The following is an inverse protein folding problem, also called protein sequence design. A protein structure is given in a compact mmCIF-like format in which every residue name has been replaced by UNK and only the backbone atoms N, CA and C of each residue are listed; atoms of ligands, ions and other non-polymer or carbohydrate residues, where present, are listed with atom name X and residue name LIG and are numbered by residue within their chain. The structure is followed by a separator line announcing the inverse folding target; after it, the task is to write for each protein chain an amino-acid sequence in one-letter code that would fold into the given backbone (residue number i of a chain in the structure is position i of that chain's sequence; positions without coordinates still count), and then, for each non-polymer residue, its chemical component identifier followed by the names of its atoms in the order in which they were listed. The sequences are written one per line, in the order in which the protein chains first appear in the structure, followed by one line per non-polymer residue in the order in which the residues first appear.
data_IF_151444282464
#
_entry.id   IF_151444282464
#
_cell.length_a   1.000
_cell.length_b   1.000
_cell.length_c   1.000
_cell.angle_alpha   90.00
_cell.angle_beta   90.00
_cell.angle_gamma   90.00
#
_symmetry.space_group_name_H-M   'P 1'
#
loop_
_entity.id
_entity.type
_entity.pdbx_description
1 polymer ?
#
# COMPACT_ATOMS: atom_id res chain seq x y z
N UNK A 1 2.52 13.19 18.53
CA UNK A 1 1.68 13.54 17.12
C UNK A 1 1.85 12.79 16.29
N UNK A 2 0.50 12.43 15.47
CA UNK A 2 1.28 11.69 14.23
C UNK A 2 0.62 12.31 13.33
N UNK A 3 1.30 12.67 12.30
CA UNK A 3 0.39 13.40 10.93
C UNK A 3 0.34 12.51 9.78
N UNK A 4 -0.50 12.75 9.23
CA UNK A 4 -1.12 11.85 8.13
C UNK A 4 -1.94 12.54 6.80
N UNK A 5 -0.52 12.44 6.04
CA UNK A 5 -1.52 12.66 4.43
C UNK A 5 -2.17 11.87 3.51
N UNK A 6 -3.13 12.24 2.79
CA UNK A 6 -3.81 11.77 2.15
C UNK A 6 -4.03 12.08 0.52
N UNK A 7 -3.77 10.91 -0.37
CA UNK A 7 -4.71 11.19 -1.96
C UNK A 7 -4.88 9.91 -2.55
N UNK A 8 -6.06 10.18 -3.17
CA UNK A 8 -6.73 9.65 -4.04
C UNK A 8 -6.55 9.67 -5.37
N UNK A 9 -5.57 9.50 -6.64
CA UNK A 9 -6.20 9.45 -7.94
C UNK A 9 -6.22 8.34 -8.88
N UNK A 10 -7.01 8.44 -9.97
CA UNK A 10 -6.87 7.25 -11.34
C UNK A 10 -6.12 7.11 -11.89
N UNK A 11 -4.84 8.01 -11.95
CA UNK A 11 -3.90 8.16 -13.11
C UNK A 11 -2.65 7.29 -12.53
N UNK A 12 -2.11 6.17 -13.05
CA UNK A 12 -0.94 5.07 -12.47
C UNK A 12 0.13 6.21 -12.17
N UNK A 13 0.56 7.13 -13.24
CA UNK A 13 2.34 8.02 -13.08
C UNK A 13 1.86 8.82 -11.59
N UNK A 14 0.88 9.71 -11.68
CA UNK A 14 0.54 10.05 -10.16
C UNK A 14 0.73 8.90 -8.99
N UNK A 15 0.13 8.00 -8.94
CA UNK A 15 0.39 6.99 -7.70
C UNK A 15 2.09 6.62 -7.53
N UNK A 16 2.76 6.45 -8.65
CA UNK A 16 3.98 6.28 -8.94
C UNK A 16 4.82 7.21 -8.39
N UNK A 17 4.65 8.60 -8.55
CA UNK A 17 5.05 9.86 -8.27
C UNK A 17 5.07 9.77 -6.76
N UNK A 18 3.29 9.89 -6.09
CA UNK A 18 3.55 9.64 -4.49
C UNK A 18 4.04 8.43 -3.82
N UNK A 19 4.18 7.56 -4.41
CA UNK A 19 5.06 6.43 -3.59
C UNK A 19 6.67 6.62 -3.27
N UNK A 20 7.26 7.03 -4.58
CA UNK A 20 8.55 7.89 -4.85
C UNK A 20 8.30 8.98 -3.81
N UNK A 21 7.81 9.66 -3.80
CA UNK A 21 7.91 10.99 -3.09
C UNK A 21 7.34 10.63 -1.49
N UNK A 22 7.17 9.84 -1.23
CA UNK A 22 7.26 9.04 0.63
C UNK A 22 8.27 8.56 0.44
N UNK A 23 8.70 8.46 -0.02
CA UNK A 23 10.79 7.74 0.41
C UNK A 23 11.65 9.15 0.85
N UNK A 24 11.89 8.67 2.46
CA UNK A 24 12.49 9.67 3.45
C UNK A 24 11.61 10.60 4.03
N UNK A 25 10.68 11.39 3.34
CA UNK A 25 9.81 11.65 3.92
C UNK A 25 8.85 11.47 4.89
N UNK A 26 8.19 10.13 5.15
CA UNK A 26 7.40 9.56 5.64
C UNK A 26 7.75 8.01 6.58
N UNK A 27 7.52 7.77 7.04
CA UNK A 27 7.46 6.33 8.32
C UNK A 27 7.63 5.37 7.33
N UNK A 28 5.97 5.44 6.64
CA UNK A 28 5.41 4.55 5.80
C UNK A 28 3.83 4.87 5.19
N UNK A 29 3.75 4.18 4.17
CA UNK A 29 2.70 3.83 3.20
C UNK A 29 1.21 3.09 3.57
N UNK A 30 0.30 3.23 3.29
CA UNK A 30 -0.87 2.62 3.70
C UNK A 30 -1.69 2.92 1.84
N UNK A 31 -1.33 1.78 1.37
CA UNK A 31 -2.03 1.68 -0.12
C UNK A 31 -2.93 1.20 -0.58
N UNK A 32 -4.07 1.49 -0.99
CA UNK A 32 -4.89 0.59 -1.53
C UNK A 32 -4.70 1.14 -3.39
N UNK A 33 -4.26 0.13 -4.16
CA UNK A 33 -3.98 0.60 -5.59
C UNK A 33 -5.02 0.09 -6.17
N UNK A 34 -6.44 -0.46 -6.09
CA UNK A 34 -8.14 -1.05 -6.64
C UNK A 34 -7.31 -1.85 -7.35
N UNK A 35 -7.98 -1.59 -8.55
CA UNK A 35 -7.76 -2.31 -9.87
C UNK A 35 -6.14 -2.24 -10.59
N UNK A 36 -5.92 -1.35 -10.15
CA UNK A 36 -3.97 -1.35 -10.53
C UNK A 36 -2.89 -2.47 -9.37
N UNK A 37 -3.71 -3.08 -8.62
CA UNK A 37 -3.11 -4.63 -7.78
C UNK A 37 -2.80 -5.65 -8.47
N UNK A 38 -3.83 -5.58 -9.80
CA UNK A 38 -3.77 -6.77 -10.78
C UNK A 38 -3.16 -6.26 -12.16
N UNK A 39 -2.62 -5.34 -12.50
CA UNK A 39 -2.45 -4.73 -14.09
C UNK A 39 -1.21 -3.87 -13.84
N UNK A 40 -0.57 -3.27 -12.58
CA UNK A 40 0.36 -2.44 -12.85
C UNK A 40 2.15 -3.12 -12.59
N UNK A 41 2.59 -3.15 -13.18
CA UNK A 41 3.60 -3.13 -12.83
C UNK A 41 4.78 -2.07 -12.28
N UNK A 42 4.27 -0.72 -12.92
CA UNK A 42 4.85 0.43 -12.79
C UNK A 42 4.84 0.82 -11.23
N UNK A 43 3.78 0.62 -10.57
CA UNK A 43 3.11 0.30 -9.21
C UNK A 43 4.19 -0.05 -8.09
N UNK A 44 4.07 -1.94 -8.94
CA UNK A 44 4.66 -2.45 -8.25
C UNK A 44 6.66 -1.97 -7.85
N UNK A 45 7.19 -1.49 -9.08
CA UNK A 45 8.63 -1.28 -9.24
C UNK A 45 8.47 -0.31 -8.51
N UNK A 46 7.74 0.61 -8.21
CA UNK A 46 7.76 2.09 -7.52
C UNK A 46 7.91 1.39 -6.42
N UNK A 47 7.07 0.66 -5.52
CA UNK A 47 7.17 0.56 -4.35
C UNK A 47 8.24 -0.43 -3.28
N UNK A 48 8.81 -1.47 -5.02
CA UNK A 48 10.30 -2.13 -4.55
C UNK A 48 11.60 -0.88 -4.52
N UNK A 49 11.70 0.20 -5.47
CA UNK A 49 12.80 1.38 -5.05
C UNK A 49 12.52 2.45 -3.84
N UNK A 50 11.79 2.13 -3.11
CA UNK A 50 11.99 2.63 -1.87
C UNK A 50 11.91 1.84 -0.92
N UNK A 51 12.70 2.68 0.43
CA UNK A 51 13.03 2.35 1.70
C UNK A 51 11.46 2.38 2.57
N UNK A 52 10.73 3.17 2.28
CA UNK A 52 9.53 3.54 3.19
C UNK A 52 8.68 2.18 2.90
N UNK A 53 8.41 1.64 4.25
CA UNK A 53 7.10 0.71 4.13
C UNK A 53 6.09 1.00 3.63
N UNK A 54 5.54 0.17 2.65
CA UNK A 54 4.54 0.37 1.90
C UNK A 54 3.05 -1.10 2.39
N UNK A 55 2.25 -0.69 3.42
CA UNK A 55 1.48 -2.00 3.25
C UNK A 55 0.29 -1.57 2.06
N UNK A 56 0.25 -2.71 2.00
CA UNK A 56 -1.38 -2.86 0.70
C UNK A 56 -3.03 -3.45 1.38
N UNK A 57 -4.03 -2.53 1.03
CA UNK A 57 -4.97 -2.39 2.40
C UNK A 57 -5.59 -2.86 0.78
N UNK A 58 -6.84 -4.14 0.61
CA UNK A 58 -8.14 -3.84 0.25
C UNK A 58 -9.32 -4.11 0.85
N UNK A 59 -10.46 -3.36 0.86
CA UNK A 59 -11.55 -3.36 1.78
C UNK A 59 -12.35 -4.53 1.51
N UNK A 60 -12.77 -5.17 0.31
CA UNK A 60 -12.72 -6.12 -0.43
C UNK A 60 -11.81 -7.55 0.11
N UNK A 61 -12.25 -8.51 0.46
CA UNK A 61 -11.64 -9.80 0.47
C UNK A 61 -11.25 -10.19 -1.44
N UNK A 62 -9.92 -9.95 -2.19
CA UNK A 62 -9.63 -10.32 -3.29
C UNK A 62 -10.01 -11.95 -3.40
N UNK A 63 -9.78 -12.82 -2.84
CA UNK A 63 -9.95 -14.13 -3.34
C UNK A 63 -11.75 -15.03 -3.26
N UNK A 64 -12.26 -13.56 -2.82
CA UNK A 64 -14.06 -14.10 -3.07
C UNK A 64 -14.40 -13.46 -4.37
N UNK A 65 -13.42 -13.03 -5.08
CA UNK A 65 -13.90 -12.12 -6.55
C UNK A 65 -13.26 -13.30 -7.63
N UNK A 66 -13.17 -12.64 -8.45
CA UNK A 66 -12.95 -13.21 -10.04
C UNK A 66 -11.04 -13.65 -9.87
N UNK A 67 -10.64 -14.96 -10.28
CA UNK A 67 -9.52 -15.75 -10.58
C UNK A 67 -8.80 -14.29 -11.25
N UNK A 68 -8.53 -13.52 -12.05
CA UNK A 68 -7.83 -12.49 -12.49
C UNK A 68 -7.63 -11.22 -11.18
N UNK A 69 -8.78 -11.37 -10.15
CA UNK A 69 -8.00 -10.69 -8.57
C UNK A 69 -7.50 -11.25 -7.58
N UNK A 70 -7.40 -12.41 -7.67
CA UNK A 70 -6.07 -13.14 -6.66
C UNK A 70 -4.60 -13.16 -6.80
N UNK A 71 -4.20 -12.48 -8.48
CA UNK A 71 -3.06 -11.95 -8.13
C UNK A 71 -2.70 -10.76 -7.84
N UNK A 72 -2.23 -10.15 -6.36
CA UNK A 72 -0.95 -8.80 -6.43
C UNK A 72 0.23 -9.19 -7.11
N UNK A 73 0.08 -8.24 -8.25
CA UNK A 73 1.60 -7.75 -8.45
C UNK A 73 2.37 -6.72 -7.09
N UNK A 74 1.38 -6.00 -6.67
CA UNK A 74 2.33 -5.00 -5.56
C UNK A 74 2.36 -5.42 -4.58
N UNK A 75 1.52 -6.66 -4.21
CA UNK A 75 1.54 -7.45 -2.87
C UNK A 75 3.05 -7.82 -2.09
N UNK A 76 3.32 -8.56 -3.39
CA UNK A 76 4.97 -9.02 -3.16
C UNK A 76 5.98 -8.33 -3.00
N UNK A 77 6.02 -6.60 -3.21
CA UNK A 77 6.91 -6.33 -2.74
C UNK A 77 6.51 -4.65 -1.11
N UNK A 78 5.36 -5.10 -1.12
CA UNK A 78 4.78 -4.73 0.13
C UNK A 78 4.84 -5.12 1.38
N UNK A 79 5.94 -4.43 3.02
CA UNK A 79 5.51 -4.89 4.03
C UNK A 79 4.79 -5.86 4.32
N UNK A 80 2.88 -5.80 4.06
CA UNK A 80 2.31 -6.91 4.34
C UNK A 80 1.66 -6.33 3.47
N UNK A 81 -0.09 -7.06 3.49
CA UNK A 81 -1.19 -7.14 2.80
C UNK A 81 -1.92 -7.24 3.62
N UNK A 82 -3.49 -6.73 4.02
CA UNK A 82 -4.54 -6.56 4.58
C UNK A 82 -5.83 -6.92 3.48
N UNK A 83 -6.77 -7.88 3.27
CA UNK A 83 -7.95 -7.86 2.42
C UNK A 83 -9.05 -8.30 3.61
N UNK A 84 -10.12 -7.75 2.80
CA UNK A 84 -11.83 -8.07 3.48
C UNK A 84 -11.55 -7.98 4.71
N UNK A 85 -11.01 -7.00 5.48
CA UNK A 85 -11.32 -6.19 6.57
C UNK A 85 -11.94 -4.97 6.58
N UNK A 86 -12.69 -4.50 5.33
CA UNK A 86 -13.41 -3.15 4.96
C UNK A 86 -12.20 -1.94 5.22
N UNK A 87 -13.18 -1.41 6.22
CA UNK A 87 -12.47 0.39 6.44
C UNK A 87 -11.30 -0.26 7.76
N UNK A 88 -11.72 -1.16 8.70
CA UNK A 88 -10.94 -1.43 9.45
C UNK A 88 -8.88 -1.90 8.97
N UNK A 89 -9.22 -2.41 7.64
CA UNK A 89 -7.74 -2.54 7.62
C UNK A 89 -6.50 -1.94 7.52
N UNK A 90 -7.38 -0.31 6.86
CA UNK A 90 -6.79 1.07 7.06
C UNK A 90 -6.06 1.14 8.77
N UNK A 91 -7.10 0.71 9.53
CA UNK A 91 -6.30 1.62 10.93
C UNK A 91 -5.40 0.65 11.42
N UNK A 92 -5.30 -1.10 11.03
CA UNK A 92 -4.38 -1.81 11.15
C UNK A 92 -3.28 -1.82 10.60
N UNK A 93 -3.48 -1.25 8.88
CA UNK A 93 -2.17 -1.12 8.41
C UNK A 93 -1.20 0.28 9.42
N UNK A 94 -1.98 1.37 9.39
CA UNK A 94 -1.50 2.66 10.17
C UNK A 94 -0.70 1.53 11.55
N UNK A 95 -1.49 1.22 12.36
CA UNK A 95 -1.27 0.89 13.68
C UNK A 95 0.08 -0.58 13.48
N UNK A 96 0.25 -1.08 12.50
CA UNK A 96 1.35 -1.94 11.71
C UNK A 96 2.47 -1.01 11.35
N UNK A 97 2.52 0.34 11.09
CA UNK A 97 3.40 0.92 10.50
C UNK A 97 3.79 1.43 11.21
N UNK A 98 3.09 2.25 12.99
CA UNK A 98 3.59 3.34 14.13
C UNK A 98 4.11 1.73 14.86
N UNK A 99 3.96 0.92 15.33
CA UNK A 99 5.08 -0.22 15.55
C UNK A 99 6.03 -0.87 15.28
N UNK A 100 6.43 -0.27 13.73
CA UNK A 100 7.28 -0.91 12.77
C UNK A 100 8.69 0.59 13.62
N UNK A 101 7.90 1.88 12.98
CA UNK A 101 8.78 2.89 13.06
C UNK A 101 8.95 2.67 14.23
N UNK A 102 8.42 2.74 15.88
CA UNK A 102 8.75 2.76 17.09
C UNK A 102 10.70 1.42 17.19
N UNK A 103 10.66 1.01 16.00
CA UNK A 103 11.45 -0.36 16.41
C UNK A 103 12.51 -0.34 15.57
N UNK A 104 12.84 0.87 14.59
CA UNK A 104 13.86 1.41 14.08
C UNK A 104 14.61 2.08 15.04
N UNK A 105 16.01 1.80 15.66
CA UNK A 105 17.32 2.46 16.41
C UNK A 105 17.44 4.00 16.02
#
# INVERSE_FOLDING_TARGET
DHTIDHVQTNLEGELVEHVQRADGDYDGVVLNAGGYTHSSVAIRDAIAAVETPVVEVHISNLLTRETFRHTSLVGGVCAGSLMGFGLDGYRMAIGHLLRRAARTP
#
